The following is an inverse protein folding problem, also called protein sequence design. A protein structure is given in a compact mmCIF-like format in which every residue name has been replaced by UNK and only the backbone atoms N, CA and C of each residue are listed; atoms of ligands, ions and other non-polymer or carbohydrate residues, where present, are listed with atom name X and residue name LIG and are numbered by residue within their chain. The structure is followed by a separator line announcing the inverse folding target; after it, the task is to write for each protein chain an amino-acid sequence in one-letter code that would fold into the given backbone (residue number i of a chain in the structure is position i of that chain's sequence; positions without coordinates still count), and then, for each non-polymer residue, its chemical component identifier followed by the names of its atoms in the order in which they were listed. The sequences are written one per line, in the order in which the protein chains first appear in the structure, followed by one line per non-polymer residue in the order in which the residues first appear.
data_IF_780388592730
#
_entry.id   IF_780388592730
#
_cell.length_a   1.000
_cell.length_b   1.000
_cell.length_c   1.000
_cell.angle_alpha   90.00
_cell.angle_beta   90.00
_cell.angle_gamma   90.00
#
_symmetry.space_group_name_H-M   'P 1'
#
loop_
_entity.id
_entity.type
_entity.pdbx_description
1 polymer ?
#
# COMPACT_ATOMS: atom_id res chain seq x y z
N UNK A 1 -18.50 52.19 -24.14
CA UNK A 1 -20.47 52.68 -24.01
C UNK A 1 -21.03 51.89 -23.30
N UNK A 2 -21.69 52.29 -22.06
CA UNK A 2 -22.39 51.76 -21.05
C UNK A 2 -23.66 50.51 -21.31
N UNK A 3 -23.50 49.51 -20.75
CA UNK A 3 -25.11 49.15 -20.22
C UNK A 3 -24.50 47.79 -18.86
N UNK A 4 -24.69 48.68 -17.85
CA UNK A 4 -25.60 48.19 -16.60
C UNK A 4 -26.25 46.84 -16.50
N UNK A 5 -26.45 46.16 -15.96
CA UNK A 5 -28.11 45.54 -15.43
C UNK A 5 -27.87 44.88 -14.37
N UNK A 6 -28.86 45.45 -13.51
CA UNK A 6 -29.17 45.20 -11.49
C UNK A 6 -30.40 44.60 -11.91
N UNK A 7 -31.11 43.29 -11.39
CA UNK A 7 -32.25 42.64 -11.04
C UNK A 7 -32.14 41.67 -9.56
N UNK A 8 -32.17 41.98 -8.55
CA UNK A 8 -33.56 42.29 -7.87
C UNK A 8 -33.41 41.30 -6.88
N UNK A 9 -33.35 41.29 -5.75
CA UNK A 9 -34.01 40.79 -4.38
C UNK A 9 -35.48 39.96 -4.62
N UNK A 10 -35.65 38.53 -4.67
CA UNK A 10 -37.12 37.65 -3.50
C UNK A 10 -36.97 37.37 -2.49
N UNK A 11 -37.16 38.06 -1.25
CA UNK A 11 -37.01 37.68 -0.07
C UNK A 11 -38.69 36.50 0.22
N UNK A 12 -38.89 35.51 0.13
CA UNK A 12 -39.83 35.05 0.69
C UNK A 12 -39.84 34.13 2.07
N UNK A 13 -40.42 34.29 3.30
CA UNK A 13 -40.95 33.99 4.11
C UNK A 13 -42.01 33.64 4.65
N UNK A 14 -42.09 32.26 4.50
CA UNK A 14 -43.44 31.66 5.00
C UNK A 14 -43.22 30.58 6.21
N UNK A 15 -43.19 30.68 7.68
CA UNK A 15 -43.46 30.12 8.60
C UNK A 15 -44.42 28.64 8.62
N UNK A 16 -44.41 28.14 9.56
CA UNK A 16 -44.79 26.97 9.53
C UNK A 16 -44.72 26.21 10.99
N UNK A 17 -45.64 26.20 12.35
CA UNK A 17 -45.60 25.80 13.45
C UNK A 17 -46.31 24.16 13.06
N UNK A 18 -45.85 23.30 13.66
CA UNK A 18 -46.26 21.85 13.46
C UNK A 18 -46.07 20.92 15.06
N UNK A 19 -46.36 20.63 15.82
CA UNK A 19 -46.31 19.70 17.43
C UNK A 19 -45.84 19.16 17.16
N UNK A 20 -45.51 18.67 18.54
CA UNK A 20 -44.65 17.32 19.17
C UNK A 20 -45.87 16.81 19.01
N UNK A 21 -45.27 15.46 19.02
CA UNK A 21 -45.69 13.69 19.52
C UNK A 21 -44.20 12.93 20.13
N UNK A 22 -45.02 12.82 21.14
CA UNK A 22 -43.33 12.39 22.26
C UNK A 22 -43.95 10.77 22.27
N UNK A 23 -43.14 9.54 22.02
CA UNK A 23 -43.69 8.18 22.13
C UNK A 23 -41.90 7.99 22.45
N UNK A 24 -41.93 7.58 23.99
CA UNK A 24 -41.80 6.30 24.76
C UNK A 24 -41.61 4.82 24.53
N UNK A 25 -40.53 4.40 23.24
CA UNK A 25 -40.77 3.07 23.13
C UNK A 25 -39.69 2.65 24.45
N UNK A 26 -39.95 1.60 25.59
CA UNK A 26 -39.04 1.03 26.53
C UNK A 26 -38.40 -0.24 25.62
N UNK A 27 -37.51 -0.38 25.21
CA UNK A 27 -36.65 -1.72 24.48
C UNK A 27 -36.40 -2.21 25.52
N UNK A 28 -36.90 -3.43 25.98
CA UNK A 28 -36.48 -4.54 26.92
C UNK A 28 -35.36 -5.49 26.55
N UNK A 29 -34.16 -4.65 27.47
CA UNK A 29 -32.76 -5.84 28.00
C UNK A 29 -32.75 -7.10 27.66
N UNK A 30 -32.57 -8.03 26.88
CA UNK A 30 -32.44 -9.28 26.26
C UNK A 30 -30.97 -10.02 27.24
N UNK A 31 -31.32 -10.87 28.38
CA UNK A 31 -29.97 -11.06 28.99
C UNK A 31 -29.21 -11.98 27.82
N UNK A 32 -27.96 -11.77 27.14
CA UNK A 32 -27.08 -12.59 26.81
C UNK A 32 -26.37 -13.71 27.50
N UNK A 33 -27.16 -14.73 27.44
CA UNK A 33 -26.13 -16.34 28.66
C UNK A 33 -24.85 -16.61 27.95
N UNK A 34 -24.39 -16.82 29.32
CA UNK A 34 -22.60 -16.95 29.58
C UNK A 34 -22.42 -18.82 28.65
N UNK A 35 -22.07 -18.41 27.82
CA UNK A 35 -20.98 -20.08 27.34
C UNK A 35 -19.19 -20.15 27.53
N UNK A 36 -19.89 -20.65 28.88
CA UNK A 36 -18.65 -21.20 29.22
C UNK A 36 -18.23 -22.43 28.26
N UNK A 37 -16.92 -22.21 27.81
CA UNK A 37 -16.15 -23.10 27.22
C UNK A 37 -14.77 -23.57 28.23
N UNK A 38 -15.08 -24.72 28.79
CA UNK A 38 -14.60 -25.66 28.89
C UNK A 38 -13.02 -25.97 28.13
N UNK A 39 -12.36 -25.80 28.32
CA UNK A 39 -10.83 -26.47 27.71
C UNK A 39 -10.13 -27.63 28.19
N UNK A 40 -10.24 -28.62 27.54
CA UNK A 40 -9.86 -29.86 28.33
C UNK A 40 -8.17 -29.85 28.37
N UNK A 41 -7.67 -30.34 29.24
CA UNK A 41 -6.14 -30.48 29.11
C UNK A 41 -5.58 -31.57 29.48
N UNK A 42 -4.77 -31.48 28.34
CA UNK A 42 -3.77 -32.52 28.98
C UNK A 42 -3.70 -34.03 28.71
N UNK A 43 -2.73 -34.40 27.97
CA UNK A 43 -2.53 -36.37 27.69
C UNK A 43 -0.76 -35.60 27.61
N UNK A 44 -0.31 -36.08 28.09
CA UNK A 44 1.45 -36.20 28.86
C UNK A 44 1.45 -37.78 28.08
N UNK A 45 2.29 -37.92 26.59
CA UNK A 45 2.79 -39.18 26.50
C UNK A 45 4.26 -39.44 26.95
N UNK A 46 4.79 -39.71 28.01
CA UNK A 46 6.10 -40.52 28.19
C UNK A 46 6.51 -41.74 27.83
N UNK A 47 7.54 -41.24 26.75
CA UNK A 47 7.85 -43.16 26.40
C UNK A 47 9.51 -42.89 26.48
N UNK A 48 9.91 -43.89 27.53
CA UNK A 48 11.56 -43.79 27.66
C UNK A 48 11.47 -45.29 26.86
N UNK A 49 12.62 -45.19 26.45
CA UNK A 49 13.88 -45.95 25.90
C UNK A 49 15.33 -45.67 25.38
N UNK A 50 15.63 -46.34 26.30
CA UNK A 50 17.36 -46.13 26.56
C UNK A 50 17.57 -47.40 25.54
N UNK A 51 18.95 -47.32 24.60
CA UNK A 51 19.35 -48.42 24.70
C UNK A 51 20.88 -47.76 23.74
N UNK A 52 21.95 -48.08 24.13
CA UNK A 52 23.11 -47.93 24.26
C UNK A 52 23.92 -48.15 23.15
N UNK A 53 25.34 -47.12 22.72
CA UNK A 53 26.17 -46.74 21.67
C UNK A 53 27.13 -48.49 21.56
N UNK A 54 27.76 -48.79 20.50
CA UNK A 54 29.22 -48.67 20.23
C UNK A 54 29.56 -48.20 18.65
N UNK A 55 30.82 -47.65 18.69
CA UNK A 55 30.99 -47.12 17.49
C UNK A 55 32.18 -48.13 16.75
N UNK A 56 32.37 -47.82 15.08
CA UNK A 56 33.44 -47.80 14.61
C UNK A 56 33.81 -46.90 13.96
N UNK A 57 35.25 -46.46 13.80
CA UNK A 57 36.03 -45.92 13.46
C UNK A 57 36.26 -46.15 11.83
N UNK A 58 36.70 -45.33 10.78
CA UNK A 58 37.76 -45.13 10.27
C UNK A 58 37.28 -44.57 8.46
N UNK A 59 38.50 -43.42 8.32
CA UNK A 59 38.93 -43.57 7.16
C UNK A 59 38.25 -43.01 5.92
N UNK A 60 38.07 -42.38 5.21
CA UNK A 60 38.17 -41.81 3.39
C UNK A 60 37.49 -40.42 3.42
N UNK A 61 39.40 -40.12 2.86
CA UNK A 61 39.36 -39.38 1.85
C UNK A 61 38.29 -37.87 1.41
N UNK A 62 38.86 -36.73 2.15
CA UNK A 62 38.78 -35.65 1.87
C UNK A 62 38.20 -35.53 -0.07
N UNK A 63 36.74 -34.68 -0.14
CA UNK A 63 36.58 -33.33 -1.37
C UNK A 63 36.15 -32.76 -0.65
N UNK A 64 36.44 -31.59 -0.48
CA UNK A 64 36.43 -29.71 0.07
C UNK A 64 35.43 -29.97 -1.13
N UNK A 65 34.01 -30.21 -1.02
CA UNK A 65 33.22 -29.44 -1.64
C UNK A 65 33.20 -27.91 -1.64
N UNK A 66 33.35 -27.00 -2.02
CA UNK A 66 33.46 -25.60 -2.00
C UNK A 66 31.58 -25.61 -1.76
N UNK A 67 31.61 -24.92 -0.75
CA UNK A 67 30.22 -24.57 -0.11
C UNK A 67 30.10 -23.23 -1.03
N UNK A 68 28.98 -23.50 -1.78
CA UNK A 68 28.32 -22.58 -2.86
C UNK A 68 28.27 -20.95 -2.17
N UNK A 69 28.80 -19.80 -2.47
CA UNK A 69 28.49 -18.68 -1.91
C UNK A 69 26.91 -18.60 -2.15
N UNK A 70 26.29 -18.68 -0.45
CA UNK A 70 25.04 -18.33 -0.37
C UNK A 70 24.97 -16.88 -1.18
N UNK A 71 24.14 -17.08 -1.92
CA UNK A 71 23.65 -15.62 -2.42
C UNK A 71 22.65 -14.72 -1.12
N UNK A 72 23.47 -14.04 -0.26
CA UNK A 72 22.37 -13.21 0.17
C UNK A 72 20.67 -12.96 -0.36
N UNK A 73 20.31 -13.67 0.59
CA UNK A 73 18.91 -13.41 -0.08
C UNK A 73 18.70 -12.17 0.23
N UNK A 74 18.06 -11.29 -0.28
CA UNK A 74 17.75 -9.77 -0.45
C UNK A 74 16.60 -9.99 0.43
N UNK A 75 16.18 -8.55 1.16
CA UNK A 75 14.85 -8.12 1.36
C UNK A 75 13.98 -7.20 0.56
N UNK A 76 12.82 -7.77 0.45
CA UNK A 76 12.16 -7.00 -0.46
C UNK A 76 11.25 -5.87 0.70
N UNK A 77 10.84 -4.99 -0.22
CA UNK A 77 10.16 -3.76 1.00
C UNK A 77 8.90 -2.91 -0.07
N UNK A 78 8.25 -2.50 0.36
CA UNK A 78 7.29 -1.36 -0.37
C UNK A 78 8.08 0.35 -0.47
N UNK A 79 8.14 0.79 -1.30
CA UNK A 79 8.43 2.24 -1.25
C UNK A 79 6.91 2.85 -1.80
N UNK A 80 6.39 3.92 -0.97
CA UNK A 80 5.78 4.92 -1.77
C UNK A 80 6.16 6.35 -2.21
N UNK A 81 5.31 5.95 -3.51
CA UNK A 81 5.85 7.48 -4.27
C UNK A 81 4.54 8.10 -4.81
N UNK A 82 4.38 8.37 -5.89
CA UNK A 82 3.32 9.62 -5.84
C UNK A 82 2.71 9.58 -7.49
N UNK A 83 1.61 8.96 -8.13
CA UNK A 83 1.87 8.75 -9.65
C UNK A 83 0.47 9.80 -9.73
N UNK A 84 0.10 10.98 -10.39
CA UNK A 84 -0.65 11.83 -10.76
C UNK A 84 -0.84 12.67 -9.35
N UNK A 85 -2.09 12.53 -9.04
CA UNK A 85 -2.17 13.09 -7.47
C UNK A 85 -2.76 12.08 -6.28
N UNK A 86 -2.50 10.66 -6.85
CA UNK A 86 -2.16 9.78 -5.66
C UNK A 86 -0.87 8.98 -5.73
N UNK A 87 -0.95 8.34 -4.24
CA UNK A 87 0.05 7.15 -3.52
C UNK A 87 0.05 6.20 -4.55
N UNK A 88 1.33 5.72 -5.06
CA UNK A 88 1.69 4.63 -5.58
C UNK A 88 2.79 3.99 -5.02
N UNK A 89 2.40 2.32 -5.16
CA UNK A 89 3.36 1.81 -4.65
C UNK A 89 4.02 0.65 -5.50
N UNK A 90 5.34 0.77 -5.19
CA UNK A 90 6.23 0.20 -5.89
C UNK A 90 7.19 -0.37 -4.82
N UNK A 91 8.42 -1.56 -5.50
CA UNK A 91 9.03 -2.96 -4.72
C UNK A 91 9.90 -2.44 -4.86
N UNK A 92 11.17 -2.69 -3.57
CA UNK A 92 12.78 -2.69 -4.30
C UNK A 92 13.09 -3.66 -3.25
N UNK A 93 14.14 -4.30 -3.70
CA UNK A 93 14.95 -5.23 -3.16
C UNK A 93 16.49 -4.80 -2.81
N UNK A 94 16.79 -4.77 -1.46
CA UNK A 94 18.50 -4.70 -0.84
C UNK A 94 19.30 -6.31 -0.75
N UNK A 95 20.40 -6.26 -0.49
CA UNK A 95 20.78 -7.26 0.37
C UNK A 95 20.13 -7.24 1.56
N UNK A 96 20.37 -7.74 2.39
CA UNK A 96 19.83 -8.36 3.32
C UNK A 96 20.53 -7.45 4.61
N UNK A 97 19.89 -6.83 5.49
CA UNK A 97 20.55 -5.67 5.95
C UNK A 97 19.17 -5.72 7.26
N UNK A 98 19.90 -5.43 8.45
CA UNK A 98 19.18 -5.01 10.08
C UNK A 98 18.41 -4.13 10.27
N UNK A 99 18.97 -3.18 9.46
CA UNK A 99 17.83 -1.91 8.93
C UNK A 99 17.18 -1.47 8.01
N UNK A 100 16.54 -2.37 8.01
CA UNK A 100 15.18 -2.74 6.19
C UNK A 100 14.37 -1.17 6.34
N UNK A 101 14.14 -0.82 7.78
CA UNK A 101 13.52 0.76 7.91
C UNK A 101 14.21 2.09 7.20
N UNK A 102 15.63 2.04 7.36
CA UNK A 102 16.43 3.15 7.07
C UNK A 102 16.86 2.76 5.43
N UNK A 103 17.18 1.76 4.55
CA UNK A 103 17.09 1.20 3.70
C UNK A 103 15.81 1.72 2.41
N UNK A 104 14.48 1.16 3.43
CA UNK A 104 13.18 1.88 2.72
C UNK A 104 13.04 3.24 2.40
N UNK A 105 13.88 4.03 3.82
CA UNK A 105 13.80 5.34 3.56
C UNK A 105 14.87 5.84 2.59
N UNK A 106 15.80 5.67 2.38
CA UNK A 106 16.97 5.65 1.29
C UNK A 106 16.68 5.51 0.00
N UNK A 107 15.71 4.71 -0.16
CA UNK A 107 14.99 4.38 -1.78
C UNK A 107 13.85 5.08 -1.73
N UNK A 108 13.12 5.49 -0.81
CA UNK A 108 11.97 6.83 -1.16
C UNK A 108 12.67 8.29 -1.07
N UNK A 109 13.40 8.59 -0.75
CA UNK A 109 14.10 10.06 -0.97
C UNK A 109 15.23 9.90 -2.16
N UNK A 110 15.38 8.34 -2.53
CA UNK A 110 15.99 8.54 -3.65
C UNK A 110 15.03 8.80 -5.02
N UNK A 111 13.71 8.65 -4.07
CA UNK A 111 12.51 8.72 -5.60
C UNK A 111 12.58 7.97 -6.47
N UNK A 112 11.92 8.05 -7.60
CA UNK A 112 11.47 6.78 -8.76
C UNK A 112 12.72 6.87 -9.40
N UNK A 113 12.78 5.17 -9.81
CA UNK A 113 13.43 4.72 -11.57
C UNK A 113 13.56 5.34 -12.26
N UNK A 114 14.50 5.55 -13.51
CA UNK A 114 14.31 6.11 -14.85
C UNK A 114 13.28 5.42 -15.39
N UNK A 115 12.39 4.00 -14.97
CA UNK A 115 11.87 3.50 -15.60
C UNK A 115 10.25 3.83 -14.90
N UNK A 116 10.55 3.80 -13.49
CA UNK A 116 8.87 4.42 -13.14
C UNK A 116 8.45 5.85 -13.19
N UNK A 117 9.72 6.87 -13.67
CA UNK A 117 9.76 8.10 -14.19
C UNK A 117 8.92 8.20 -15.25
N UNK A 118 9.25 7.14 -16.35
CA UNK A 118 8.87 7.21 -17.56
C UNK A 118 7.35 6.52 -17.55
N UNK A 119 6.55 5.95 -16.65
CA UNK A 119 5.79 5.50 -16.10
C UNK A 119 4.90 6.45 -15.63
N UNK A 120 5.40 7.70 -15.21
CA UNK A 120 4.20 8.87 -14.80
C UNK A 120 4.40 8.62 -13.41
N UNK A 121 5.47 7.51 -12.39
CA UNK A 121 5.85 8.23 -11.22
C UNK A 121 6.40 9.22 -10.71
N UNK A 122 6.42 9.57 -9.33
CA UNK A 122 6.74 11.06 -9.53
C UNK A 122 7.28 10.81 -7.97
N UNK A 123 7.65 11.94 -7.06
CA UNK A 123 7.73 12.46 -5.68
C UNK A 123 7.03 13.27 -5.67
N UNK A 124 6.73 13.86 -4.27
CA UNK A 124 6.52 15.17 -3.80
C UNK A 124 7.93 15.48 -2.68
N UNK A 125 8.03 14.13 -2.16
CA UNK A 125 9.44 15.24 -0.75
C UNK A 125 10.41 15.94 -2.09
N UNK A 126 10.75 17.34 -1.85
CA UNK A 126 11.32 17.93 -1.91
C UNK A 126 13.31 17.24 -2.37
N UNK A 127 13.56 17.63 -3.00
CA UNK A 127 14.42 17.11 -3.58
C UNK A 127 16.28 17.47 -2.77
N UNK A 128 17.43 16.83 -2.49
CA UNK A 128 17.97 17.26 -1.11
C UNK A 128 17.66 17.01 0.43
N UNK A 129 16.43 16.72 0.44
CA UNK A 129 15.67 16.05 1.77
C UNK A 129 17.22 14.47 2.58
N UNK A 130 17.38 14.92 3.34
CA UNK A 130 18.08 14.06 3.97
C UNK A 130 17.94 13.23 4.82
N UNK A 131 17.52 11.75 5.14
CA UNK A 131 17.56 11.33 6.43
C UNK A 131 18.73 11.64 7.57
N UNK A 132 18.37 12.04 8.58
CA UNK A 132 19.34 12.29 9.72
C UNK A 132 19.05 11.32 10.94
N UNK A 133 18.16 10.67 10.64
CA UNK A 133 17.94 9.37 12.17
C UNK A 133 17.12 8.73 11.88
N UNK A 134 16.60 7.39 12.02
CA UNK A 134 15.33 6.76 12.38
C UNK A 134 15.96 5.24 13.24
N UNK A 135 14.71 5.75 14.36
CA UNK A 135 14.94 4.99 15.23
C UNK A 135 13.21 4.68 15.74
N UNK A 136 12.85 3.45 15.87
CA UNK A 136 12.15 2.78 16.59
C UNK A 136 11.85 2.44 18.32
N UNK A 137 10.94 2.73 18.44
CA UNK A 137 10.46 2.50 20.22
C UNK A 137 9.10 2.46 20.37
N UNK A 138 8.86 1.51 20.98
CA UNK A 138 7.51 0.99 21.65
C UNK A 138 6.73 1.39 20.65
N UNK A 139 6.62 0.71 19.17
CA UNK A 139 6.59 0.71 17.90
C UNK A 139 5.73 2.39 17.67
N UNK A 140 6.51 3.24 18.01
CA UNK A 140 6.36 4.54 16.86
C UNK A 140 8.29 4.39 16.11
N UNK A 141 7.74 4.76 15.16
CA UNK A 141 9.05 5.08 14.79
C UNK A 141 9.03 6.30 14.44
N UNK A 142 10.24 7.10 14.80
CA UNK A 142 10.70 8.23 14.96
C UNK A 142 11.90 8.73 13.99
N UNK A 143 11.21 9.16 12.68
CA UNK A 143 11.77 10.02 11.16
C UNK A 143 12.61 11.54 11.75
N UNK A 144 14.13 11.46 11.78
CA UNK A 144 14.53 12.31 11.16
C UNK A 144 14.73 13.05 10.24
N UNK A 145 14.27 14.10 9.66
CA UNK A 145 14.77 14.68 8.50
C UNK A 145 15.16 16.28 8.33
N UNK A 146 15.89 16.24 6.98
CA UNK A 146 16.14 17.57 7.31
C UNK A 146 15.16 18.87 6.54
N UNK A 147 15.23 19.93 7.01
CA UNK A 147 14.54 20.92 7.34
C UNK A 147 13.77 21.34 5.51
N UNK A 148 14.50 20.40 4.41
CA UNK A 148 14.23 20.43 3.19
C UNK A 148 12.75 20.06 3.11
N UNK A 149 12.51 19.12 3.95
CA UNK A 149 11.26 18.20 3.63
C UNK A 149 10.01 18.91 3.76
N UNK A 150 9.93 19.80 4.35
CA UNK A 150 8.73 21.12 4.60
C UNK A 150 8.90 21.99 3.57
N UNK A 151 9.84 22.17 2.62
CA UNK A 151 10.01 23.79 1.85
C UNK A 151 9.05 23.70 0.53
N UNK A 152 8.45 24.44 0.46
CA UNK A 152 7.46 24.43 -0.69
C UNK A 152 6.59 23.65 -0.75
N UNK A 153 5.34 24.21 -1.69
CA UNK A 153 3.94 23.16 -2.12
C UNK A 153 3.30 23.74 -1.19
N UNK A 154 1.99 23.27 -1.40
CA UNK A 154 0.88 23.53 -0.42
C UNK A 154 0.24 22.60 0.46
N UNK A 155 -1.13 22.34 1.17
CA UNK A 155 -1.15 21.25 1.68
C UNK A 155 -1.30 19.83 1.21
N UNK A 156 -2.30 19.67 0.44
CA UNK A 156 -1.86 18.68 -0.41
C UNK A 156 -0.74 17.77 -0.82
N UNK A 157 0.17 18.93 -1.39
CA UNK A 157 1.68 18.34 -1.19
C UNK A 157 2.38 17.78 0.16
N UNK A 158 1.96 18.67 0.86
CA UNK A 158 2.27 18.54 2.47
C UNK A 158 1.91 17.20 3.10
N UNK A 159 0.67 17.04 2.55
CA UNK A 159 -0.09 15.80 3.34
C UNK A 159 0.27 14.59 2.47
N UNK A 160 0.49 14.68 1.21
CA UNK A 160 1.43 13.33 0.52
C UNK A 160 2.69 13.08 0.75
N UNK A 161 3.16 14.47 1.10
CA UNK A 161 4.92 13.79 2.10
C UNK A 161 4.96 13.55 3.51
N UNK A 162 4.21 13.67 3.88
CA UNK A 162 4.08 12.66 5.08
C UNK A 162 3.76 11.24 4.84
N UNK A 163 2.41 11.59 3.48
CA UNK A 163 1.94 9.86 3.56
C UNK A 163 3.01 9.26 2.59
N UNK A 164 3.44 9.73 1.91
CA UNK A 164 4.95 8.61 1.55
C UNK A 164 5.66 8.03 2.52
N UNK A 165 6.16 9.21 3.56
CA UNK A 165 7.29 8.37 4.65
C UNK A 165 6.19 7.40 5.30
N UNK A 166 5.03 7.41 5.84
CA UNK A 166 4.06 7.30 6.83
C UNK A 166 3.86 5.13 5.91
N UNK A 167 3.71 5.60 5.06
CA UNK A 167 3.23 3.77 4.32
C UNK A 167 4.42 3.05 3.76
N UNK A 168 5.48 3.70 3.55
CA UNK A 168 6.61 3.39 3.53
C UNK A 168 7.30 2.75 4.64
N UNK A 169 6.92 3.08 5.98
CA UNK A 169 7.56 2.82 7.59
C UNK A 169 6.21 1.72 7.79
N UNK A 170 4.93 1.55 7.82
CA UNK A 170 3.92 1.48 8.20
C UNK A 170 4.01 0.01 7.71
N UNK A 171 4.35 -0.64 6.69
CA UNK A 171 4.75 -2.18 6.24
C UNK A 171 5.36 -3.03 7.23
N UNK A 172 6.08 -2.47 7.95
CA UNK A 172 7.19 -3.22 9.45
C UNK A 172 6.29 -3.73 10.35
N UNK A 173 6.18 -4.76 10.49
CA UNK A 173 5.32 -5.49 11.44
C UNK A 173 5.72 -4.41 13.22
N UNK A 174 7.32 -4.22 13.41
CA UNK A 174 7.20 -3.32 14.69
C UNK A 174 7.10 -1.84 14.38
N UNK A 175 6.60 -1.19 13.39
CA UNK A 175 6.09 0.20 13.20
C UNK A 175 4.91 0.22 13.84
N UNK A 176 3.77 0.82 15.06
CA UNK A 176 2.62 1.10 14.72
C UNK A 176 1.92 2.61 14.61
N UNK A 177 2.78 3.34 14.28
CA UNK A 177 2.73 4.62 13.83
C UNK A 177 4.44 5.19 13.77
N UNK A 178 4.25 6.81 12.96
CA UNK A 178 5.40 7.26 12.84
C UNK A 178 5.03 9.00 13.03
N UNK A 179 6.02 9.21 13.76
CA UNK A 179 6.43 10.50 14.47
C UNK A 179 7.45 11.14 12.98
N UNK A 180 7.66 12.47 13.24
CA UNK A 180 8.67 13.30 12.58
C UNK A 180 9.23 14.33 13.43
N UNK A 181 10.52 13.88 12.73
CA UNK A 181 11.61 14.94 13.46
C UNK A 181 12.24 16.20 12.24
N UNK A 182 12.28 17.57 12.33
CA UNK A 182 12.94 18.01 11.11
C UNK A 182 14.64 18.87 12.15
N UNK A 183 15.54 18.45 11.78
CA UNK A 183 17.05 19.05 11.92
C UNK A 183 16.80 17.94 13.49
N UNK A 184 16.69 17.02 14.33
CA UNK A 184 16.15 17.01 15.09
C UNK A 184 15.10 17.79 16.28
N UNK A 185 14.16 18.39 15.47
CA UNK A 185 13.48 19.04 16.83
C UNK A 185 12.21 17.84 16.26
N UNK A 186 11.05 17.74 17.25
CA UNK A 186 9.86 17.38 16.86
C UNK A 186 8.82 18.10 16.41
N UNK A 187 8.39 17.66 15.64
CA UNK A 187 7.16 18.53 14.25
C UNK A 187 5.51 18.06 15.03
N UNK A 188 5.18 19.11 15.60
CA UNK A 188 3.44 18.88 16.38
C UNK A 188 2.51 19.52 15.24
N UNK A 189 2.88 20.17 14.21
CA UNK A 189 2.53 21.20 13.60
C UNK A 189 3.48 20.90 12.00
N UNK A 190 2.98 20.19 10.96
CA UNK A 190 3.79 20.26 9.68
C UNK A 190 3.36 21.25 8.75
N UNK A 191 4.74 22.07 8.31
CA UNK A 191 4.41 23.76 7.83
C UNK A 191 3.31 24.29 8.08
N UNK A 192 3.61 25.45 7.24
CA UNK A 192 2.81 27.03 7.10
C UNK A 192 1.47 26.60 6.85
N UNK A 193 1.13 25.29 6.34
CA UNK A 193 -0.06 24.94 6.10
C UNK A 193 -0.90 24.58 7.15
N UNK A 194 -0.28 24.44 8.41
CA UNK A 194 -0.94 23.97 9.77
C UNK A 194 -1.18 22.67 10.17
N UNK A 195 -0.87 21.48 9.64
CA UNK A 195 -1.00 19.82 9.52
C UNK A 195 -0.50 19.79 10.92
N UNK A 196 -1.12 19.26 11.68
CA UNK A 196 -1.22 18.51 13.34
C UNK A 196 -1.18 17.64 13.00
N UNK A 197 0.02 16.95 13.67
CA UNK A 197 0.93 15.86 13.84
C UNK A 197 0.85 15.57 15.54
N UNK A 198 -0.49 15.70 16.54
CA UNK A 198 -0.60 15.56 17.60
C UNK A 198 -0.42 13.93 17.88
N UNK A 199 -0.22 12.89 17.55
CA UNK A 199 -0.26 11.54 16.99
C UNK A 199 0.51 10.93 16.35
N UNK A 200 1.66 9.86 16.70
CA UNK A 200 2.03 9.01 15.15
C UNK A 200 1.02 8.86 14.06
N UNK A 201 1.31 9.00 13.02
CA UNK A 201 0.45 8.61 11.58
C UNK A 201 0.93 7.53 11.08
N UNK A 202 0.02 7.08 10.69
CA UNK A 202 0.00 5.79 9.47
C UNK A 202 -0.51 6.29 8.18
N UNK A 203 -0.28 4.98 7.74
CA UNK A 203 -0.79 4.59 5.93
C UNK A 203 -2.02 4.68 6.02
N UNK A 204 -2.91 4.21 7.09
CA UNK A 204 -4.67 4.47 6.67
C UNK A 204 -5.21 5.98 7.07
N UNK A 205 -4.50 6.92 7.27
CA UNK A 205 -4.88 8.15 8.18
C UNK A 205 -4.23 9.09 6.42
N UNK A 206 -4.17 8.17 5.35
CA UNK A 206 -4.29 9.23 4.58
C UNK A 206 -4.63 8.11 3.23
N UNK A 207 -5.60 7.19 3.38
CA UNK A 207 -6.75 6.30 2.64
C UNK A 207 -7.42 7.17 0.93
N UNK A 208 -7.40 8.33 1.55
CA UNK A 208 -8.19 9.94 0.52
C UNK A 208 -6.88 9.70 -0.26
N UNK A 209 -5.74 9.39 -0.11
CA UNK A 209 -4.51 10.04 -1.30
C UNK A 209 -4.07 8.58 -2.02
N UNK A 210 -4.97 7.24 -1.88
CA UNK A 210 -5.20 6.41 -2.44
C UNK A 210 -5.85 6.75 -3.56
N UNK A 211 -5.61 5.87 -5.07
CA UNK A 211 -6.09 5.62 -6.19
C UNK A 211 -7.47 5.20 -5.82
N UNK A 212 -8.42 4.88 -6.58
CA UNK A 212 -9.38 4.19 -7.02
C UNK A 212 -9.25 3.05 -6.89
N UNK A 213 -8.15 2.13 -7.87
CA UNK A 213 -7.87 1.31 -8.04
C UNK A 213 -6.22 1.46 -7.66
N UNK A 214 -5.46 0.86 -6.48
CA UNK A 214 -4.36 0.70 -6.40
C UNK A 214 -3.84 -0.79 -6.80
N UNK A 215 -2.58 -1.07 -7.62
CA UNK A 215 -1.92 -2.29 -7.82
C UNK A 215 -0.71 -2.37 -7.33
N UNK A 216 -0.70 -3.51 -6.21
CA UNK A 216 0.46 -4.04 -5.38
C UNK A 216 1.68 -4.55 -6.08
N UNK A 217 0.57 -5.23 -6.60
CA UNK A 217 1.73 -6.63 -7.72
C UNK A 217 0.52 -6.52 -9.22
N UNK A 218 1.77 -7.26 -10.06
CA UNK A 218 3.35 -6.68 -10.31
C UNK A 218 3.89 -5.06 -9.98
N UNK A 219 5.22 -5.11 -10.44
CA UNK A 219 5.33 -3.93 -10.25
C UNK A 219 5.84 -3.50 -11.35
N UNK A 220 6.14 -2.17 -11.80
CA UNK A 220 6.91 -1.44 -13.13
C UNK A 220 7.97 -1.92 -13.32
N UNK A 221 7.94 -2.68 -14.78
CA UNK A 221 9.20 -3.44 -15.42
C UNK A 221 9.12 -4.23 -14.78
N UNK A 222 8.94 -5.32 -13.81
CA UNK A 222 8.90 -6.53 -13.45
C UNK A 222 8.69 -7.51 -14.50
N UNK A 223 9.67 -8.92 -14.45
CA UNK A 223 9.43 -9.39 -15.41
C UNK A 223 8.60 -10.93 -14.81
N UNK A 224 7.67 -10.99 -16.00
CA UNK A 224 6.64 -11.55 -15.33
C UNK A 224 6.38 -12.84 -16.21
N UNK A 225 6.18 -14.05 -15.94
CA UNK A 225 5.43 -15.48 -16.44
C UNK A 225 4.16 -15.39 -16.80
N UNK A 226 3.88 -16.55 -16.95
CA UNK A 226 2.31 -17.02 -17.11
C UNK A 226 1.86 -17.54 -15.90
N UNK A 227 0.36 -17.58 -15.30
CA UNK A 227 0.25 -17.51 -14.37
C UNK A 227 0.77 -16.48 -12.80
N UNK A 228 0.88 -15.36 -13.47
CA UNK A 228 1.61 -13.79 -12.70
C UNK A 228 0.33 -13.79 -11.65
N UNK A 229 0.35 -13.60 -10.73
CA UNK A 229 -0.63 -13.03 -9.72
C UNK A 229 -0.90 -11.34 -9.21
N UNK A 230 -1.74 -10.85 -10.02
CA UNK A 230 -1.81 -9.46 -9.84
C UNK A 230 -2.94 -9.48 -8.56
N UNK A 231 -2.68 -8.42 -7.44
CA UNK A 231 -3.00 -8.08 -6.57
C UNK A 231 -2.56 -6.85 -6.14
N UNK A 232 -3.93 -5.88 -5.20
CA UNK A 232 -4.05 -4.85 -4.61
C UNK A 232 -4.72 -4.87 -4.30
N UNK A 233 -5.43 -3.39 -3.94
CA UNK A 233 -6.54 -3.13 -3.36
C UNK A 233 -7.38 -1.57 -4.52
N UNK A 234 -8.87 -1.86 -3.72
CA UNK A 234 -9.94 -0.87 -4.41
C UNK A 234 -11.10 -0.77 -4.16
N UNK A 235 -11.47 0.42 -4.43
CA UNK A 235 -13.01 1.10 -4.23
C UNK A 235 -13.44 1.44 -5.35
N UNK A 236 -14.29 0.22 -5.78
CA UNK A 236 -15.08 0.42 -6.81
C UNK A 236 -16.67 0.05 -6.73
N UNK A 237 -17.03 0.21 -7.99
CA UNK A 237 -18.87 -0.21 -8.00
C UNK A 237 -18.69 -1.95 -8.11
N UNK A 238 -19.66 -2.30 -7.09
CA UNK A 238 -19.90 -3.55 -7.03
C UNK A 238 -18.67 -4.43 -6.57
N UNK A 239 -17.47 -3.81 -6.03
CA UNK A 239 -16.49 -4.64 -5.95
C UNK A 239 -16.04 -5.29 -7.23
N UNK A 240 -16.00 -5.03 -8.61
CA UNK A 240 -15.84 -6.16 -9.41
C UNK A 240 -14.17 -4.74 -10.09
N UNK A 241 -13.50 -6.13 -10.13
CA UNK A 241 -12.06 -5.56 -10.86
C UNK A 241 -11.60 -6.40 -11.97
N UNK A 242 -11.47 -5.69 -13.23
CA UNK A 242 -10.94 -6.48 -14.28
C UNK A 242 -9.75 -6.18 -14.78
N UNK A 243 -8.72 -7.59 -14.85
CA UNK A 243 -7.37 -7.72 -15.02
C UNK A 243 -7.24 -7.75 -17.08
N UNK A 244 -6.54 -7.71 -17.22
CA UNK A 244 -6.19 -7.92 -18.96
C UNK A 244 -4.95 -7.56 -18.96
N UNK A 245 -3.94 -8.47 -19.97
CA UNK A 245 -2.82 -8.65 -20.67
C UNK A 245 -2.94 -8.29 -21.56
N UNK A 246 -1.86 -6.96 -22.07
CA UNK A 246 -1.46 -6.33 -23.64
C UNK A 246 -0.27 -7.07 -24.07
N UNK A 247 0.10 -6.96 -25.23
CA UNK A 247 1.22 -7.14 -25.61
C UNK A 247 2.22 -5.79 -26.22
N UNK A 248 3.36 -5.50 -26.87
CA UNK A 248 3.94 -4.77 -26.92
C UNK A 248 3.49 -3.73 -27.85
N UNK A 249 2.36 -4.17 -28.65
CA UNK A 249 1.34 -3.81 -29.83
C UNK A 249 0.02 -3.27 -29.17
N UNK A 250 -0.15 -3.55 -27.96
CA UNK A 250 -1.31 -3.23 -27.30
C UNK A 250 -2.45 -4.18 -27.12
N UNK A 251 -2.11 -5.74 -27.98
CA UNK A 251 -2.91 -6.55 -28.41
C UNK A 251 -3.50 -7.11 -27.26
N UNK A 252 -4.34 -7.37 -26.78
CA UNK A 252 -5.28 -8.10 -25.65
C UNK A 252 -4.66 -10.04 -25.75
N UNK A 253 -3.65 -10.34 -24.49
CA UNK A 253 -3.39 -11.50 -24.43
C UNK A 253 -4.14 -12.36 -23.95
N UNK A 254 -4.75 -11.66 -23.02
CA UNK A 254 -5.54 -12.04 -21.61
C UNK A 254 -6.49 -11.75 -20.69
N UNK A 255 -7.83 -11.80 -20.41
CA UNK A 255 -8.63 -10.59 -19.50
C UNK A 255 -9.47 -11.68 -18.65
N UNK A 256 -9.71 -11.07 -17.31
CA UNK A 256 -10.09 -11.71 -16.70
C UNK A 256 -10.74 -10.75 -15.33
N UNK A 257 -11.53 -11.11 -14.84
CA UNK A 257 -11.85 -10.23 -13.26
C UNK A 257 -12.02 -11.06 -12.06
N UNK A 258 -11.95 -9.64 -11.43
CA UNK A 258 -12.04 -11.02 -9.63
C UNK A 258 -13.26 -9.91 -9.18
N UNK A 259 -13.42 -9.95 -7.24
CA UNK A 259 -14.11 -9.38 -6.92
C UNK A 259 -13.26 -9.05 -5.70
N UNK A 260 -13.30 -7.29 -5.38
CA UNK A 260 -12.88 -7.35 -4.20
C UNK A 260 -13.33 -7.50 -3.02
N UNK A 261 -12.53 -7.79 -1.80
CA UNK A 261 -13.47 -7.99 -0.43
C UNK A 261 -14.36 -7.03 -0.13
N UNK A 262 -14.02 -6.01 -0.42
CA UNK A 262 -15.11 -4.62 -0.06
C UNK A 262 -14.87 -3.51 -1.58
N UNK A 263 -16.29 -3.16 -1.66
CA UNK A 263 -16.36 -1.99 -2.43
C UNK A 263 -17.67 -1.18 -2.49
N UNK A 264 -17.87 0.04 -3.19
CA UNK A 264 -18.57 1.09 -3.34
C UNK A 264 -19.11 1.53 -1.97
N UNK A 265 -18.23 2.46 -1.37
CA UNK A 265 -17.69 3.21 -0.42
C UNK A 265 -16.92 2.57 0.81
N UNK A 266 -16.23 1.48 0.08
CA UNK A 266 -15.34 0.69 1.08
C UNK A 266 -14.32 0.42 0.22
N UNK A 267 -12.75 0.59 0.93
CA UNK A 267 -11.62 -0.11 0.03
C UNK A 267 -11.39 -2.09 0.17
N UNK A 268 -11.17 -2.36 -0.42
CA UNK A 268 -11.36 -4.07 -0.18
C UNK A 268 -9.99 -4.76 -1.10
N UNK A 269 -9.44 -5.61 -0.82
CA UNK A 269 -8.69 -6.30 -1.58
C UNK A 269 -8.77 -6.98 -2.45
N UNK A 270 -7.55 -7.15 -3.53
CA UNK A 270 -7.96 -8.26 -4.70
C UNK A 270 -6.90 -9.01 -4.90
N UNK A 271 -7.03 -9.86 -5.50
CA UNK A 271 -6.11 -11.05 -6.04
C UNK A 271 -6.54 -11.63 -6.69
N UNK A 272 -5.42 -12.11 -8.01
CA UNK A 272 -6.26 -13.06 -9.50
C UNK A 272 -4.81 -13.19 -10.18
N UNK A 273 -5.02 -14.84 -10.20
CA UNK A 273 -3.94 -15.25 -11.23
C UNK A 273 -4.30 -15.22 -12.59
N UNK A 274 -3.11 -14.71 -13.20
CA UNK A 274 -3.67 -14.47 -14.77
C UNK A 274 -2.66 -15.21 -15.95
N UNK A 275 -2.90 -16.27 -16.85
CA UNK A 275 -2.39 -16.86 -17.81
C UNK A 275 -2.46 -16.36 -18.97
N UNK A 276 -1.15 -15.97 -19.82
CA UNK A 276 -0.71 -15.73 -21.31
C UNK A 276 -0.31 -16.62 -21.89
N UNK A 277 0.22 -16.38 -23.18
CA UNK A 277 0.97 -17.31 -23.77
C UNK A 277 1.71 -15.68 -24.69
N UNK A 278 3.17 -15.75 -24.66
CA UNK A 278 4.17 -15.15 -25.56
C UNK A 278 5.34 -16.26 -25.46
N UNK A 279 6.11 -15.97 -27.11
CA UNK A 279 6.74 -17.13 -27.87
C UNK A 279 8.44 -16.20 -27.91
N UNK A 280 8.32 -15.38 -27.18
CA UNK A 280 9.48 -14.69 -26.76
C UNK A 280 8.95 -13.30 -25.95
N UNK A 281 10.26 -13.01 -24.97
CA UNK A 281 10.76 -12.20 -24.12
C UNK A 281 10.30 -10.70 -24.83
N UNK A 282 9.10 -10.04 -24.60
CA UNK A 282 8.09 -8.62 -24.93
C UNK A 282 8.41 -7.46 -23.80
N UNK A 283 8.01 -6.30 -24.40
CA UNK A 283 7.45 -5.44 -23.43
C UNK A 283 6.15 -5.64 -23.22
N UNK A 284 5.34 -5.75 -22.62
CA UNK A 284 3.80 -5.70 -22.43
C UNK A 284 3.40 -4.78 -21.08
N UNK A 285 1.66 -4.88 -20.96
CA UNK A 285 1.46 -4.21 -19.92
C UNK A 285 -0.05 -4.73 -19.15
N UNK A 286 0.23 -5.02 -17.78
CA UNK A 286 -1.30 -5.22 -17.04
C UNK A 286 -1.98 -3.77 -16.86
N UNK A 287 -3.23 -3.98 -17.21
CA UNK A 287 -4.12 -3.21 -17.31
C UNK A 287 -5.00 -3.68 -15.73
N UNK A 288 -5.54 -2.96 -15.09
CA UNK A 288 -6.35 -3.49 -13.63
C UNK A 288 -7.82 -2.09 -14.36
N UNK A 289 -8.52 -2.11 -14.24
CA UNK A 289 -9.55 -1.26 -14.15
C UNK A 289 -10.67 -1.86 -13.30
N UNK A 290 -11.78 -1.41 -13.11
CA UNK A 290 -13.15 -1.09 -13.28
C UNK A 290 -13.99 -1.04 -14.40
N UNK A 291 -15.42 -1.70 -13.83
CA UNK A 291 -16.21 -1.86 -15.46
C UNK A 291 -17.10 -0.52 -15.06
N UNK A 292 -17.97 0.55 -15.71
CA UNK A 292 -18.89 0.98 -15.49
C UNK A 292 -20.09 0.56 -15.69
N UNK A 293 -19.98 -0.79 -15.10
CA UNK A 293 -21.53 -1.84 -14.63
C UNK A 293 -22.62 -0.60 -13.86
N UNK A 294 -22.72 0.20 -13.40
CA UNK A 294 -23.70 0.67 -13.09
C UNK A 294 -23.96 1.83 -14.66
N UNK A 295 -23.80 1.66 -15.65
CA UNK A 295 -24.25 2.47 -17.04
C UNK A 295 -23.99 3.97 -16.98
N UNK A 296 -22.93 4.33 -16.44
CA UNK A 296 -23.18 5.96 -16.44
C UNK A 296 -22.09 6.59 -17.19
N UNK A 297 -21.73 5.61 -18.11
CA UNK A 297 -20.80 6.30 -19.49
C UNK A 297 -19.72 6.95 -19.31
N UNK A 298 -19.11 6.81 -17.61
CA UNK A 298 -18.39 7.30 -17.48
C UNK A 298 -17.08 6.75 -17.84
N UNK A 299 -15.74 7.05 -18.35
CA UNK A 299 -14.57 6.31 -18.48
C UNK A 299 -14.69 5.59 -17.23
N UNK A 300 -13.64 4.04 -17.41
CA UNK A 300 -13.20 3.58 -16.65
C UNK A 300 -12.35 4.15 -15.33
N UNK A 301 -11.90 4.02 -14.62
CA UNK A 301 -10.93 3.96 -14.07
C UNK A 301 -9.67 2.78 -14.01
N UNK A 302 -8.71 3.26 -14.72
CA UNK A 302 -7.89 1.85 -15.11
C UNK A 302 -6.06 2.70 -14.62
N UNK A 303 -5.72 1.53 -14.52
CA UNK A 303 -4.51 1.79 -13.79
C UNK A 303 -3.40 0.31 -14.33
N UNK A 304 -2.27 1.20 -15.42
CA UNK A 304 -1.47 0.73 -16.25
C UNK A 304 0.26 0.85 -15.53
N UNK A 305 0.54 -1.31 -15.60
CA UNK A 305 1.62 -1.37 -15.27
C UNK A 305 2.62 -2.00 -16.44
N UNK A 306 3.51 -1.08 -16.65
CA UNK A 306 4.22 -1.55 -18.04
C UNK A 306 5.09 -2.58 -17.20
N UNK A 307 5.05 -3.99 -17.82
CA UNK A 307 6.05 -5.41 -17.75
C UNK A 307 6.88 -5.76 -18.40
N UNK A 308 7.94 -6.82 -18.19
CA UNK A 308 8.22 -8.09 -19.39
C UNK A 308 7.83 -9.05 -19.06
N UNK A 309 7.31 -9.41 -20.54
CA UNK A 309 6.50 -10.85 -20.35
C UNK A 309 7.58 -11.78 -20.93
N UNK A 310 7.75 -12.64 -20.21
CA UNK A 310 8.49 -13.87 -20.92
C UNK A 310 7.59 -14.99 -21.35
N UNK A 311 8.52 -16.04 -22.01
CA UNK A 311 7.65 -16.77 -23.33
C UNK A 311 7.56 -18.19 -21.90
N UNK A 312 6.52 -18.78 -21.63
CA UNK A 312 6.32 -20.14 -21.02
C UNK A 312 7.41 -21.46 -21.33
#
# INVERSE_FOLDING_TARGET
MKRLALIVIGLGLVGGAGLAAAGCGQEEAVPVGAVSTEIPANQTVTNSGTETAPPPTETGSGTSVESGSGAASGVLYQVWLVRGESLFVTWRERAGTPRVGTAAMEDLLAGPTPLEARAGVTTVIPAGTRLLGLTVSKGVATVDLSSEFESGGGSASMSARLAQVACTLDQFPTVKGVSFELDGQPVDVFSGEGIVLDHPVRCRDYEDLLPVILVEHPSIGQRVESGITVSGSANVFEANVTVRVLDAGGTELSRGFTTATCGTGCRGTFSMDVDFEVTHEQAGTIVVSDDDAAGTGKPPHEVRIPVTLMPS
#
